data_IF_200168219433
#
_entry.id   IF_200168219433
#
_cell.length_a   1.000
_cell.length_b   1.000
_cell.length_c   1.000
_cell.angle_alpha   90.00
_cell.angle_beta   90.00
_cell.angle_gamma   90.00
#
_symmetry.space_group_name_H-M   'P 1'
#
loop_
_entity.id
_entity.type
_entity.pdbx_description
1 polymer ?
#
# COMPACT_ATOMS: atom_id res chain seq x y z
N UNK A 1 24.19 12.02 -2.37
CA UNK A 1 24.20 10.28 -1.89
C UNK A 1 24.21 9.81 -2.90
N UNK A 2 25.08 8.69 -2.19
CA UNK A 2 25.71 7.53 -3.29
C UNK A 2 24.44 6.94 -3.47
N UNK A 3 24.82 6.13 -5.36
CA UNK A 3 23.98 5.51 -6.14
C UNK A 3 23.30 4.32 -5.39
N UNK A 4 24.06 3.36 -4.54
CA UNK A 4 24.11 2.56 -3.57
C UNK A 4 22.76 2.23 -2.59
N UNK A 5 23.12 3.76 -1.78
CA UNK A 5 21.95 4.33 -0.96
C UNK A 5 20.29 4.41 -1.35
N UNK A 6 20.72 5.24 -2.89
CA UNK A 6 19.47 5.21 -3.37
C UNK A 6 18.85 4.09 -4.04
N UNK A 7 19.66 3.18 -4.56
CA UNK A 7 18.95 1.96 -4.88
C UNK A 7 18.12 1.38 -3.67
N UNK A 8 19.05 1.13 -2.55
CA UNK A 8 18.52 0.25 -1.40
C UNK A 8 17.37 0.79 -0.84
N UNK A 9 16.85 2.26 -0.75
CA UNK A 9 15.65 3.17 -0.87
C UNK A 9 14.55 2.91 -1.32
N UNK A 10 14.91 2.86 -2.70
CA UNK A 10 13.70 2.58 -3.76
C UNK A 10 13.24 1.02 -3.72
N UNK A 11 14.51 0.51 -3.56
CA UNK A 11 14.28 -1.14 -3.31
C UNK A 11 12.61 -1.76 -2.24
N UNK A 12 12.97 -0.70 -0.44
CA UNK A 12 12.16 -0.89 0.22
C UNK A 12 11.05 -0.06 -0.13
N UNK A 13 11.33 0.90 -0.92
CA UNK A 13 9.72 1.57 -1.51
C UNK A 13 8.81 0.75 -1.99
N UNK A 14 9.34 0.00 -3.12
CA UNK A 14 8.54 -1.13 -3.63
C UNK A 14 8.23 -2.61 -3.38
N UNK A 15 8.86 -2.94 -2.45
CA UNK A 15 8.28 -4.05 -0.98
C UNK A 15 6.89 -3.62 -1.01
N UNK A 16 7.03 -2.24 -0.25
CA UNK A 16 5.81 -1.21 0.75
C UNK A 16 4.67 -1.34 -0.01
N UNK A 17 4.95 -0.75 -1.51
CA UNK A 17 4.41 -0.63 -2.49
C UNK A 17 3.19 -1.78 -2.68
N UNK A 18 3.87 -3.03 -3.38
CA UNK A 18 4.04 -4.70 -3.34
C UNK A 18 2.65 -5.26 -2.28
N UNK A 19 3.15 -5.02 -1.01
CA UNK A 19 2.30 -5.85 0.26
C UNK A 19 1.26 -4.74 0.14
N UNK A 20 0.99 -3.41 -0.07
CA UNK A 20 -0.17 -2.86 0.06
C UNK A 20 -1.30 -3.41 -1.34
N UNK A 21 -0.35 -3.54 -2.35
CA UNK A 21 -1.42 -4.27 -3.92
C UNK A 21 -1.81 -5.68 -3.49
N UNK A 22 -1.53 -6.18 -2.90
CA UNK A 22 -1.02 -7.54 -2.04
C UNK A 22 -2.73 -7.19 -1.70
N UNK A 23 -2.61 -6.87 -0.73
CA UNK A 23 -3.93 -6.17 0.43
C UNK A 23 -5.01 -5.97 -0.11
N UNK A 24 -4.80 -4.99 -1.32
CA UNK A 24 -5.88 -3.98 -2.08
C UNK A 24 -6.39 -5.34 -2.80
N UNK A 25 -5.65 -6.03 -3.59
CA UNK A 25 -6.03 -7.42 -4.58
C UNK A 25 -7.38 -8.18 -3.64
N UNK A 26 -6.69 -8.51 -2.57
CA UNK A 26 -7.00 -9.63 -1.49
C UNK A 26 -8.85 -8.98 -1.01
N UNK A 27 -8.32 -7.99 -0.83
CA UNK A 27 -9.93 -6.65 -0.58
C UNK A 27 -10.61 -6.78 -1.71
N UNK A 28 -10.58 -6.20 -2.93
CA UNK A 28 -11.48 -6.48 -3.91
C UNK A 28 -11.93 -7.95 -4.29
N UNK A 29 -10.99 -8.82 -4.03
CA UNK A 29 -12.04 -10.13 -4.72
C UNK A 29 -12.88 -10.38 -3.48
N UNK A 30 -12.67 -10.10 -2.22
CA UNK A 30 -14.10 -10.20 -0.90
C UNK A 30 -14.98 -9.65 -1.45
N UNK A 31 -15.35 -8.14 -2.19
CA UNK A 31 -15.89 -7.46 -2.67
C UNK A 31 -16.54 -8.17 -3.47
N UNK A 32 -16.01 -8.32 -4.33
CA UNK A 32 -16.29 -9.06 -5.34
C UNK A 32 -17.47 -10.81 -5.66
N UNK A 33 -17.00 -11.01 -4.31
CA UNK A 33 -17.82 -12.47 -4.18
C UNK A 33 -18.65 -12.05 -3.19
N UNK A 34 -18.74 -11.24 -2.60
CA UNK A 34 -20.10 -10.54 -1.76
C UNK A 34 -21.02 -9.69 -2.60
N UNK A 35 -20.68 -9.02 -3.97
CA UNK A 35 -21.82 -9.02 -4.64
C UNK A 35 -21.94 -9.94 -5.96
N UNK A 36 -21.41 -10.72 -6.17
CA UNK A 36 -21.74 -12.31 -6.96
C UNK A 36 -22.66 -12.98 -5.93
N UNK A 37 -22.45 -13.13 -4.70
CA UNK A 37 -23.66 -13.90 -3.50
C UNK A 37 -24.46 -12.97 -3.19
N UNK A 38 -24.31 -12.05 -3.51
CA UNK A 38 -25.60 -10.98 -3.00
C UNK A 38 -25.52 -10.99 -1.34
N UNK A 39 -24.56 -11.02 -0.66
CA UNK A 39 -24.44 -10.52 0.26
C UNK A 39 -24.00 -9.66 1.35
N UNK A 40 -24.50 -9.38 2.01
CA UNK A 40 -24.05 -8.26 2.92
C UNK A 40 -22.71 -8.25 3.49
N UNK A 41 -21.76 -7.00 3.35
CA UNK A 41 -20.49 -6.86 3.23
C UNK A 41 -19.93 -7.29 4.85
N UNK A 42 -19.33 -7.98 5.36
CA UNK A 42 -18.98 -8.70 6.58
C UNK A 42 -18.36 -7.02 7.26
N UNK A 43 -18.33 -7.16 8.01
CA UNK A 43 -18.10 -6.22 9.41
C UNK A 43 -16.14 -6.52 9.41
N UNK A 44 -16.13 -7.58 9.12
CA UNK A 44 -14.50 -8.21 8.65
C UNK A 44 -13.97 -7.41 7.80
N UNK A 45 -14.81 -7.36 6.44
CA UNK A 45 -14.04 -6.98 5.54
C UNK A 45 -13.89 -5.51 5.63
N UNK A 46 -15.15 -4.97 6.10
CA UNK A 46 -14.78 -3.12 6.02
C UNK A 46 -13.97 -2.92 7.19
N UNK A 47 -13.78 -3.71 8.25
CA UNK A 47 -12.23 -3.43 9.07
C UNK A 47 -10.69 -3.83 8.32
N UNK A 48 -10.61 -5.11 7.56
CA UNK A 48 -9.99 -5.23 6.81
C UNK A 48 -9.52 -3.95 5.79
N UNK A 49 -10.62 -3.01 4.94
CA UNK A 49 -10.35 -2.34 3.87
C UNK A 49 -9.93 -1.16 4.77
N UNK A 50 -10.57 -0.72 5.55
CA UNK A 50 -9.65 0.50 6.83
C UNK A 50 -8.39 -0.08 7.21
N UNK A 51 -7.59 -1.17 7.56
CA UNK A 51 -6.48 -1.22 7.73
C UNK A 51 -5.44 -1.31 6.61
N UNK A 52 -5.94 -1.70 5.66
CA UNK A 52 -5.74 -1.97 3.78
C UNK A 52 -5.18 -0.40 3.55
N UNK A 53 -6.26 0.66 4.16
CA UNK A 53 -6.04 1.94 3.43
C UNK A 53 -5.17 2.52 3.97
N UNK A 54 -5.01 2.23 5.79
CA UNK A 54 -3.85 2.67 6.70
C UNK A 54 -2.65 2.24 6.48
N UNK A 55 -2.45 1.30 5.70
CA UNK A 55 -1.18 0.68 5.16
C UNK A 55 -0.61 1.23 4.09
N UNK A 56 -1.89 1.33 2.96
CA UNK A 56 -1.72 2.15 1.83
C UNK A 56 -1.17 3.56 2.17
N UNK A 57 -1.54 4.33 2.98
CA UNK A 57 -1.64 6.25 3.35
C UNK A 57 -0.40 6.14 3.57
N UNK A 58 0.33 5.33 4.90
CA UNK A 58 1.69 5.37 5.26
C UNK A 58 2.67 4.78 4.01
N UNK A 59 1.98 3.98 3.33
CA UNK A 59 3.32 3.82 2.22
C UNK A 59 3.59 5.17 1.38
N UNK A 60 2.14 5.74 0.61
CA UNK A 60 2.35 7.28 0.19
C UNK A 60 3.25 8.55 1.10
N UNK A 61 2.73 8.18 2.10
CA UNK A 61 3.81 9.27 3.03
C UNK A 61 5.25 9.07 3.02
N UNK A 62 5.26 7.42 3.48
CA UNK A 62 7.16 7.13 3.13
C UNK A 62 7.99 7.60 1.59
N UNK A 63 6.80 7.27 0.67
CA UNK A 63 7.30 7.84 -0.64
C UNK A 63 7.28 9.74 -0.72
N UNK A 64 6.70 10.19 -0.27
CA UNK A 64 6.60 11.45 -0.45
C UNK A 64 7.77 11.63 0.60
N UNK A 65 8.52 11.41 1.90
CA UNK A 65 9.64 11.40 2.44
C UNK A 65 10.65 11.22 1.74
N UNK A 66 10.77 9.77 0.95
CA UNK A 66 11.84 9.19 0.47
C UNK A 66 12.20 10.87 -0.66
N UNK A 67 11.15 10.72 -1.50
CA UNK A 67 11.13 12.01 -2.10
C UNK A 67 11.40 13.57 -2.54
N UNK A 68 11.23 13.85 -0.96
CA UNK A 68 12.10 14.96 -0.90
C UNK A 68 12.92 14.73 -0.15
N UNK A 69 13.78 13.49 0.79
CA UNK A 69 14.83 13.06 0.71
C UNK A 69 16.27 13.34 -0.43
N UNK A 70 15.39 12.84 -1.72
CA UNK A 70 15.74 12.95 -2.88
C UNK A 70 16.23 14.39 -3.49
N UNK A 71 15.09 15.08 -3.31
CA UNK A 71 15.35 16.41 -3.83
C UNK A 71 16.54 17.40 -3.28
N UNK A 72 15.89 17.41 -1.79
CA UNK A 72 17.06 18.02 -0.90
C UNK A 72 18.79 17.69 -1.00
N UNK A 73 18.80 16.71 -1.67
CA UNK A 73 20.24 16.12 -1.68
C UNK A 73 20.95 15.69 -3.40
N UNK A 74 20.21 16.73 -4.00
CA UNK A 74 20.35 17.58 -5.72
C UNK A 74 20.45 18.59 -5.46
#
# INVERSE_FOLDING_TARGET
MNQHQLLCQLERLNDKIGHSVEGLSAVAHMVDICDQENAPMPLQLAELLRVVVGYTANASNLITETIEELKACN
#
